data_IF_564563616822
#
_entry.id   IF_564563616822
#
_cell.length_a   1.000
_cell.length_b   1.000
_cell.length_c   1.000
_cell.angle_alpha   90.00
_cell.angle_beta   90.00
_cell.angle_gamma   90.00
#
_symmetry.space_group_name_H-M   'P 1'
#
loop_
_entity.id
_entity.type
_entity.pdbx_description
1 polymer ?
#
# COMPACT_ATOMS: atom_id res chain seq x y z
N UNK A 1 14.34 2.18 5.46
CA UNK A 1 13.53 1.75 3.66
C UNK A 1 13.32 0.37 3.98
N UNK A 2 13.84 -0.52 4.25
CA UNK A 2 13.80 -2.00 3.91
C UNK A 2 12.31 -2.50 4.55
N UNK A 3 12.37 -2.29 6.06
CA UNK A 3 11.21 -2.63 6.84
C UNK A 3 10.27 -1.61 6.30
N UNK A 4 10.29 -0.37 5.93
CA UNK A 4 8.85 0.44 5.98
C UNK A 4 8.36 -0.32 4.66
N UNK A 5 9.05 -0.13 3.53
CA UNK A 5 8.56 -1.09 2.37
C UNK A 5 7.84 -2.31 2.79
N UNK A 6 8.29 -3.69 3.78
CA UNK A 6 7.88 -4.54 3.92
C UNK A 6 6.58 -3.74 4.92
N UNK A 7 6.63 -3.61 5.65
CA UNK A 7 5.10 -2.60 6.66
C UNK A 7 4.11 -1.94 5.58
N UNK A 8 4.01 -1.29 4.27
CA UNK A 8 3.46 -1.04 3.52
C UNK A 8 2.72 -2.56 2.58
N UNK A 9 3.28 -2.71 2.18
CA UNK A 9 3.47 -4.58 1.68
C UNK A 9 2.32 -4.90 2.65
N UNK A 10 2.49 -5.73 3.74
CA UNK A 10 1.64 -6.15 5.07
C UNK A 10 0.66 -5.43 5.24
N UNK A 11 0.54 -4.36 5.33
CA UNK A 11 -0.61 -3.01 5.51
C UNK A 11 -1.08 -3.64 4.21
N UNK A 12 -1.01 -3.61 2.74
CA UNK A 12 -2.03 -3.56 1.83
C UNK A 12 -2.63 -4.76 1.25
N UNK A 13 -1.51 -5.87 1.75
CA UNK A 13 -2.23 -7.18 1.39
C UNK A 13 -3.54 -7.29 2.67
N UNK A 14 -3.50 -6.54 4.09
CA UNK A 14 -4.24 -7.26 5.13
C UNK A 14 -5.36 -5.95 4.51
N UNK A 15 -5.49 -5.05 3.61
CA UNK A 15 -6.26 -4.11 3.40
C UNK A 15 -7.35 -5.25 2.11
N UNK A 16 -6.55 -5.50 1.34
CA UNK A 16 -7.32 -6.25 -0.16
C UNK A 16 -7.74 -7.51 0.34
N UNK A 17 -7.44 -8.18 1.61
CA UNK A 17 -8.12 -9.55 2.33
C UNK A 17 -9.39 -9.12 2.91
N UNK A 18 -9.20 -7.85 3.55
CA UNK A 18 -10.38 -7.05 3.86
C UNK A 18 -11.56 -6.93 3.05
N UNK A 19 -11.09 -6.05 2.23
CA UNK A 19 -12.15 -5.96 0.74
C UNK A 19 -12.65 -6.73 0.32
N UNK A 20 -11.83 -8.09 0.15
CA UNK A 20 -12.38 -9.87 -0.37
C UNK A 20 -13.75 -9.85 0.33
N UNK A 21 -13.15 -9.84 1.92
CA UNK A 21 -14.38 -10.72 3.07
C UNK A 21 -15.85 -9.56 3.39
N UNK A 22 -15.65 -8.21 3.86
CA UNK A 22 -16.38 -7.32 3.33
C UNK A 22 -17.38 -7.01 2.18
N UNK A 23 -16.49 -6.40 1.82
CA UNK A 23 -16.87 -6.33 0.19
C UNK A 23 -17.50 -6.85 -0.60
N UNK A 24 -17.09 -8.05 -0.47
CA UNK A 24 -17.31 -9.25 -1.64
C UNK A 24 -16.26 -8.98 -2.87
N UNK A 25 -15.04 -8.07 -3.10
CA UNK A 25 -14.71 -7.62 -3.95
C UNK A 25 -12.94 -8.03 -3.91
N UNK A 26 -12.80 -9.03 -5.07
CA UNK A 26 -11.57 -9.12 -5.63
C UNK A 26 -10.63 -8.41 -6.50
N UNK A 27 -9.26 -8.36 -6.33
CA UNK A 27 -8.81 -7.62 -6.93
C UNK A 27 -7.69 -8.42 -7.74
N UNK A 28 -6.71 -7.99 -8.47
CA UNK A 28 -5.78 -8.68 -9.25
C UNK A 28 -4.45 -8.44 -8.32
N UNK A 29 -3.80 -9.08 -8.64
CA UNK A 29 -2.40 -8.27 -7.95
C UNK A 29 -1.95 -7.16 -8.40
N UNK A 30 -1.79 -7.11 -9.84
CA UNK A 30 -1.51 -5.73 -10.80
C UNK A 30 -2.03 -4.30 -9.92
N UNK A 31 -3.37 -4.53 -10.08
CA UNK A 31 -4.33 -3.80 -9.23
C UNK A 31 -3.72 -3.22 -7.70
N UNK A 32 -3.24 -4.73 -7.16
CA UNK A 32 -3.01 -4.21 -5.44
C UNK A 32 -1.86 -3.56 -5.50
N UNK A 33 -0.87 -3.87 -6.39
CA UNK A 33 0.45 -2.85 -6.57
C UNK A 33 0.39 -1.71 -6.83
N UNK A 34 -1.14 -1.33 -7.87
CA UNK A 34 -1.25 0.16 -8.04
C UNK A 34 -1.71 1.05 -7.01
N UNK A 35 -2.55 0.43 -6.25
CA UNK A 35 -3.02 0.55 -4.52
C UNK A 35 -1.89 1.00 -3.50
N UNK A 36 -0.73 -0.25 -3.78
CA UNK A 36 -0.02 -0.12 -3.01
C UNK A 36 1.19 1.78 -2.98
N UNK A 37 1.40 1.71 -4.06
CA UNK A 37 2.67 2.85 -5.41
C UNK A 37 1.18 3.94 -5.00
N UNK A 38 0.06 4.30 -5.05
CA UNK A 38 -0.84 5.72 -4.78
C UNK A 38 -0.82 5.93 -3.33
N UNK A 39 -0.75 4.55 -2.31
CA UNK A 39 -0.63 4.92 -0.68
C UNK A 39 0.66 5.45 -0.49
N UNK A 40 1.62 4.98 -1.24
CA UNK A 40 2.94 5.27 -1.21
C UNK A 40 3.36 6.97 -1.75
N UNK A 41 2.68 7.02 -2.49
CA UNK A 41 2.69 8.61 -3.44
C UNK A 41 1.68 9.62 -2.46
N UNK A 42 0.73 9.47 -1.89
CA UNK A 42 0.21 10.25 -0.87
C UNK A 42 1.11 10.49 0.39
N UNK A 43 2.02 9.45 1.06
CA UNK A 43 2.26 9.55 1.94
C UNK A 43 3.86 10.81 1.50
N UNK A 44 4.37 10.42 0.47
CA UNK A 44 5.15 11.16 0.29
C UNK A 44 4.87 12.87 -0.07
N UNK A 45 3.43 13.20 -0.57
CA UNK A 45 3.43 13.88 -0.65
C UNK A 45 2.50 14.71 0.88
N UNK A 46 1.95 14.03 1.67
CA UNK A 46 1.87 14.76 3.04
C UNK A 46 3.04 14.70 3.94
N UNK A 47 3.82 13.63 3.94
CA UNK A 47 5.41 13.98 4.93
C UNK A 47 6.47 14.67 4.19
N UNK A 48 6.46 14.39 2.60
CA UNK A 48 7.57 15.30 1.84
C UNK A 48 8.46 14.11 2.06
N UNK A 49 9.35 13.79 0.73
CA UNK A 49 10.39 13.12 0.81
C UNK A 49 11.56 12.87 1.71
N UNK A 50 11.84 11.18 2.46
CA UNK A 50 12.71 11.31 2.96
C UNK A 50 13.33 11.91 2.63
N UNK A 51 14.34 12.65 3.32
CA UNK A 51 15.69 12.85 2.71
C UNK A 51 16.36 12.04 2.93
N UNK A 52 17.09 11.42 1.84
CA UNK A 52 18.08 10.77 1.59
C UNK A 52 19.30 11.49 1.83
N UNK A 53 19.71 12.17 2.90
CA UNK A 53 21.17 12.12 3.35
C UNK A 53 21.97 10.77 3.19
#
# INVERSE_FOLDING_TARGET
>A
LKASVLMYKVWNLWKERNRRVFEGKSAQPQQVVVFIKEEMALRRQACGSPVIL
#
